data_IF_513514949276
#
_entry.id   IF_513514949276
#
_cell.length_a   1.000
_cell.length_b   1.000
_cell.length_c   1.000
_cell.angle_alpha   90.00
_cell.angle_beta   90.00
_cell.angle_gamma   90.00
#
_symmetry.space_group_name_H-M   'P 1'
#
loop_
_entity.id
_entity.type
_entity.pdbx_description
1 polymer ?
#
# COMPACT_ATOMS: atom_id res chain seq x y z
N UNK A 1 37.25 -7.14 -9.92
CA UNK A 1 36.10 -6.81 -9.12
C UNK A 1 35.70 -5.97 -9.56
N UNK A 2 34.16 -6.05 -10.47
CA UNK A 2 33.50 -5.12 -11.20
C UNK A 2 32.91 -4.67 -10.07
N UNK A 3 33.38 -3.44 -9.55
CA UNK A 3 32.32 -2.51 -8.77
C UNK A 3 30.89 -2.20 -9.49
N UNK A 4 29.94 -3.10 -9.42
CA UNK A 4 28.53 -2.34 -9.84
C UNK A 4 28.11 -0.75 -9.36
N UNK A 5 28.09 -0.12 -10.68
CA UNK A 5 28.02 1.24 -10.13
C UNK A 5 26.23 1.20 -9.95
N UNK A 6 25.79 1.04 -8.70
CA UNK A 6 24.21 1.30 -8.42
C UNK A 6 23.87 2.46 -9.05
N UNK A 7 22.86 1.83 -9.65
CA UNK A 7 21.78 3.23 -10.43
C UNK A 7 21.06 4.55 -9.19
N UNK A 8 21.78 5.22 -9.27
CA UNK A 8 21.36 6.42 -8.31
C UNK A 8 19.80 6.95 -8.76
N UNK A 9 18.93 6.83 -8.04
CA UNK A 9 17.41 6.95 -7.89
C UNK A 9 17.04 8.67 -7.06
N UNK A 10 16.89 9.01 -8.26
CA UNK A 10 15.92 10.78 -6.96
C UNK A 10 14.62 10.07 -6.25
N UNK A 11 13.81 11.18 -5.20
CA UNK A 11 12.57 10.85 -5.09
C UNK A 11 11.89 10.82 -6.31
N UNK A 12 11.81 11.43 -7.07
CA UNK A 12 10.87 11.66 -8.83
C UNK A 12 10.71 10.25 -9.29
N UNK A 13 12.07 9.76 -9.45
CA UNK A 13 12.10 8.58 -10.04
C UNK A 13 11.66 7.45 -9.34
N UNK A 14 12.09 7.57 -8.23
CA UNK A 14 11.52 6.41 -7.10
C UNK A 14 10.16 6.15 -7.36
N UNK A 15 9.54 7.78 -6.87
CA UNK A 15 7.72 7.90 -7.40
C UNK A 15 7.65 7.49 -9.15
N UNK A 16 8.33 7.51 -9.43
CA UNK A 16 7.64 7.65 -11.15
C UNK A 16 7.77 5.32 -11.04
N UNK A 17 8.25 4.96 -10.36
CA UNK A 17 8.57 3.39 -10.67
C UNK A 17 7.78 2.94 -9.80
N UNK A 18 7.22 3.59 -8.95
CA UNK A 18 6.04 3.42 -8.05
C UNK A 18 4.93 3.22 -9.16
N UNK A 19 4.60 4.46 -9.69
CA UNK A 19 3.44 4.51 -10.10
C UNK A 19 3.15 3.81 -11.61
N UNK A 20 4.52 3.34 -12.24
CA UNK A 20 4.43 2.88 -13.44
C UNK A 20 4.31 1.55 -13.18
N UNK A 21 4.85 0.71 -11.93
CA UNK A 21 4.40 -0.44 -12.11
C UNK A 21 3.18 -0.66 -11.37
N UNK A 22 2.64 0.22 -10.62
CA UNK A 22 1.05 0.34 -10.40
C UNK A 22 0.18 0.05 -11.64
N UNK A 23 0.50 1.06 -12.47
CA UNK A 23 -0.29 1.20 -13.73
C UNK A 23 0.12 -0.31 -14.42
N UNK A 24 1.05 -0.84 -14.77
CA UNK A 24 1.67 -2.05 -15.52
C UNK A 24 0.46 -3.18 -14.97
N UNK A 25 0.49 -3.03 -13.69
CA UNK A 25 0.16 -4.88 -12.74
C UNK A 25 -1.32 -4.56 -12.75
N UNK A 26 -2.19 -3.12 -12.82
CA UNK A 26 -3.59 -3.22 -12.61
C UNK A 26 -3.82 -4.30 -14.06
N UNK A 27 -3.50 -4.14 -14.92
CA UNK A 27 -4.17 -5.31 -16.35
C UNK A 27 -3.97 -6.23 -15.85
N UNK A 28 -3.31 -6.70 -14.67
CA UNK A 28 -2.71 -8.10 -14.97
C UNK A 28 -4.25 -8.30 -13.37
N UNK A 29 -4.07 -7.19 -12.32
CA UNK A 29 -5.16 -7.54 -11.17
C UNK A 29 -6.38 -8.44 -11.66
N UNK A 30 -6.83 -8.27 -12.47
CA UNK A 30 -8.17 -8.33 -13.46
C UNK A 30 -8.69 -10.04 -13.55
N UNK A 31 -7.27 -10.69 -13.72
CA UNK A 31 -7.22 -11.91 -13.52
C UNK A 31 -7.58 -12.66 -12.28
N UNK A 32 -6.14 -11.94 -11.44
CA UNK A 32 -6.53 -12.75 -9.88
C UNK A 32 -7.45 -12.04 -9.43
N UNK A 33 -7.85 -10.85 -9.31
CA UNK A 33 -9.46 -10.90 -8.59
C UNK A 33 -10.97 -11.63 -9.15
N UNK A 34 -10.71 -11.95 -10.38
CA UNK A 34 -11.72 -12.23 -11.23
C UNK A 34 -11.84 -14.20 -10.55
N UNK A 35 -10.14 -14.60 -10.13
CA UNK A 35 -9.96 -15.68 -9.38
C UNK A 35 -10.44 -15.94 -8.36
N UNK A 36 -10.01 -14.66 -7.48
CA UNK A 36 -10.49 -14.60 -6.34
C UNK A 36 -12.07 -14.72 -5.93
N UNK A 37 -12.85 -13.94 -7.00
CA UNK A 37 -14.42 -13.68 -6.81
C UNK A 37 -15.11 -15.41 -6.84
N UNK A 38 -14.14 -15.57 -8.10
CA UNK A 38 -14.71 -17.49 -8.54
C UNK A 38 -15.01 -18.05 -7.21
N UNK A 39 -13.95 -18.33 -6.45
CA UNK A 39 -13.64 -18.76 -5.16
C UNK A 39 -14.66 -18.14 -4.00
N UNK A 40 -15.02 -17.14 -3.78
CA UNK A 40 -15.53 -15.99 -3.35
C UNK A 40 -16.71 -15.38 -3.60
N UNK A 41 -17.94 -16.02 -4.11
CA UNK A 41 -18.88 -15.43 -4.61
C UNK A 41 -19.42 -13.96 -4.06
N UNK A 42 -19.40 -14.01 -3.06
CA UNK A 42 -20.28 -12.67 -2.02
C UNK A 42 -19.36 -11.69 -2.06
N UNK A 43 -18.31 -11.46 -3.31
CA UNK A 43 -17.75 -10.57 -3.36
C UNK A 43 -18.04 -9.94 -4.72
N UNK A 44 -18.47 -10.26 -5.27
CA UNK A 44 -19.12 -10.38 -7.14
C UNK A 44 -19.23 -8.89 -7.18
N UNK A 45 -20.26 -7.93 -6.29
CA UNK A 45 -20.11 -6.85 -6.60
C UNK A 45 -19.64 -6.08 -6.16
N UNK A 46 -18.55 -6.29 -5.58
CA UNK A 46 -17.64 -5.43 -5.07
C UNK A 46 -16.24 -5.43 -6.06
N UNK A 47 -16.29 -6.10 -6.75
CA UNK A 47 -15.05 -6.70 -7.87
C UNK A 47 -14.28 -5.42 -8.01
N UNK A 48 -15.40 -4.23 -8.98
CA UNK A 48 -14.69 -3.02 -9.08
C UNK A 48 -13.93 -2.12 -7.85
N UNK A 49 -14.40 -1.93 -6.83
CA UNK A 49 -14.01 -0.96 -5.74
C UNK A 49 -12.66 -2.10 -5.28
N UNK A 50 -12.84 -3.53 -5.23
CA UNK A 50 -11.56 -4.20 -5.11
C UNK A 50 -10.38 -4.13 -5.73
N UNK A 51 -10.76 -4.13 -7.03
CA UNK A 51 -9.44 -3.62 -8.50
C UNK A 51 -8.88 -1.93 -7.98
N UNK A 52 -9.77 -1.39 -8.12
CA UNK A 52 -9.49 0.19 -7.87
C UNK A 52 -8.95 0.34 -6.32
N UNK A 53 -9.03 -0.54 -5.46
CA UNK A 53 -8.37 -0.35 -4.12
C UNK A 53 -7.06 -1.23 -4.02
N UNK A 54 -6.81 -1.93 -4.79
CA UNK A 54 -5.58 -3.09 -4.82
C UNK A 54 -4.51 -2.00 -5.60
N UNK A 55 -5.03 -1.06 -6.29
CA UNK A 55 -3.68 -0.14 -7.07
C UNK A 55 -3.25 0.86 -6.16
N UNK A 56 -3.93 1.28 -4.96
CA UNK A 56 -3.59 2.04 -3.80
C UNK A 56 -2.83 1.11 -3.11
N UNK A 57 -2.79 -0.37 -2.46
CA UNK A 57 -2.14 -1.38 -1.85
C UNK A 57 -1.16 -1.74 -2.53
N UNK A 58 -0.65 -1.70 -4.00
CA UNK A 58 0.32 -2.20 -4.71
C UNK A 58 1.26 -0.58 -4.43
N UNK A 59 0.74 0.75 -4.41
CA UNK A 59 1.78 1.87 -4.37
C UNK A 59 2.06 1.89 -3.33
N UNK A 60 1.50 1.40 -2.07
CA UNK A 60 1.98 1.59 -0.49
C UNK A 60 2.73 0.06 -0.63
N UNK A 61 2.51 -0.71 -1.23
CA UNK A 61 3.83 -1.80 -1.29
C UNK A 61 5.23 -1.55 -1.79
N UNK A 62 5.27 -0.30 -2.49
CA UNK A 62 6.50 0.32 -3.09
C UNK A 62 6.98 1.26 -1.66
N UNK A 63 5.88 1.95 -1.15
CA UNK A 63 6.81 2.78 -0.39
C UNK A 63 6.96 2.22 1.02
N UNK A 64 6.08 1.13 1.25
CA UNK A 64 6.63 0.27 2.28
C UNK A 64 8.35 -0.60 1.72
N UNK A 65 8.23 -1.07 0.96
CA UNK A 65 9.59 -1.23 0.28
C UNK A 65 10.55 -0.07 0.63
N UNK A 66 10.82 0.26 0.09
CA UNK A 66 11.79 1.65 -0.15
C UNK A 66 11.77 2.14 1.48
N UNK A 67 10.93 1.93 2.96
CA UNK A 67 10.92 2.20 3.98
C UNK A 67 11.91 1.07 4.66
N UNK A 68 11.78 -0.52 4.04
CA UNK A 68 12.61 -1.38 4.69
C UNK A 68 13.71 -1.68 4.40
N UNK A 69 14.44 -0.92 3.13
CA UNK A 69 15.60 -1.24 2.32
C UNK A 69 16.40 0.16 2.92
N UNK A 70 15.33 1.46 3.40
CA UNK A 70 15.94 2.67 4.02
C UNK A 70 15.44 3.17 5.16
N UNK A 71 15.72 4.79 5.14
CA UNK A 71 15.02 5.47 5.74
C UNK A 71 13.95 6.40 6.01
N UNK A 72 13.43 6.91 7.04
CA UNK A 72 11.86 7.46 6.96
C UNK A 72 11.82 8.84 5.90
N UNK A 73 13.35 9.10 5.78
CA UNK A 73 13.49 10.49 4.94
C UNK A 73 13.19 9.96 3.35
N UNK A 74 14.11 9.56 3.26
CA UNK A 74 13.69 8.79 1.61
C UNK A 74 12.44 8.36 1.79
N UNK A 75 12.04 7.64 2.17
CA UNK A 75 10.05 7.34 2.15
C UNK A 75 9.47 8.84 2.16
N UNK A 76 9.57 9.44 2.83
CA UNK A 76 9.00 10.56 2.42
C UNK A 76 8.88 11.71 1.54
N UNK A 77 10.72 11.53 0.92
CA UNK A 77 10.53 12.24 0.16
C UNK A 77 9.86 11.38 -1.39
N UNK A 78 10.42 10.58 -1.34
CA UNK A 78 9.42 9.52 -2.34
C UNK A 78 7.71 9.40 -2.05
N UNK A 79 7.42 9.68 -1.44
CA UNK A 79 5.77 9.65 -0.81
C UNK A 79 5.28 11.14 -1.59
N UNK A 80 5.79 12.09 -1.31
CA UNK A 80 5.19 13.70 -1.79
C UNK A 80 5.34 13.52 -2.96
N UNK A 81 6.34 13.06 -3.79
CA UNK A 81 6.89 13.15 -5.55
C UNK A 81 5.79 12.10 -5.82
N UNK A 82 5.14 11.21 -4.76
CA UNK A 82 4.31 9.75 -5.56
C UNK A 82 2.73 10.81 -5.61
N UNK A 83 2.64 11.35 -4.31
CA UNK A 83 0.93 12.03 -4.33
C UNK A 83 1.21 13.21 -5.60
N UNK A 84 2.08 13.93 -5.95
CA UNK A 84 1.79 14.93 -6.90
C UNK A 84 1.80 13.97 -8.24
N UNK A 85 2.47 13.42 -8.49
CA UNK A 85 2.41 12.48 -9.39
C UNK A 85 0.82 12.10 -9.80
N UNK A 86 0.12 11.29 -8.97
CA UNK A 86 -0.78 10.96 -9.01
C UNK A 86 -2.24 12.47 -8.86
N UNK A 87 -1.74 13.18 -8.72
CA UNK A 87 -2.61 14.55 -8.59
C UNK A 87 -2.35 15.05 -9.80
N UNK A 88 -1.44 14.88 -10.24
CA UNK A 88 -1.28 15.85 -11.96
C UNK A 88 -2.12 14.36 -12.57
N UNK A 89 -2.19 13.00 -12.97
CA UNK A 89 -2.74 12.18 -13.48
C UNK A 89 -4.23 12.45 -13.36
N UNK A 90 -4.55 12.55 -12.35
CA UNK A 90 -5.98 12.76 -11.83
C UNK A 90 -6.25 13.93 -12.65
N UNK A 91 -5.75 15.37 -12.66
CA UNK A 91 -6.26 16.84 -13.48
C UNK A 91 -6.32 15.83 -15.01
N UNK A 92 -5.22 15.31 -15.34
CA UNK A 92 -5.29 15.05 -16.65
C UNK A 92 -6.39 14.34 -17.16
N UNK A 93 -7.03 13.15 -16.83
CA UNK A 93 -7.65 12.40 -16.96
C UNK A 93 -8.97 13.47 -17.12
N UNK A 94 -9.02 14.25 -16.15
CA UNK A 94 -10.53 15.02 -15.90
C UNK A 94 -10.62 16.09 -16.80
N UNK A 95 -10.13 16.57 -17.54
CA UNK A 95 -10.07 17.52 -18.36
C UNK A 95 -9.87 18.97 -17.36
N UNK A 96 -9.66 18.59 -15.99
CA UNK A 96 -10.14 19.80 -14.92
C UNK A 96 -8.84 20.64 -14.73
N UNK A 97 -8.23 21.37 -15.04
CA UNK A 97 -7.24 22.61 -14.93
C UNK A 97 -7.48 22.84 -13.23
N UNK A 98 -8.55 22.86 -12.88
CA UNK A 98 -8.71 23.68 -11.26
C UNK A 98 -8.18 22.64 -10.26
N UNK A 99 -7.18 23.11 -9.42
CA UNK A 99 -6.61 21.90 -8.36
C UNK A 99 -8.16 21.53 -7.38
N UNK A 100 -7.87 20.03 -7.32
CA UNK A 100 -9.09 19.17 -6.46
C UNK A 100 -8.34 19.24 -5.19
N UNK A 101 -8.29 19.98 -4.30
CA UNK A 101 -8.01 19.82 -2.93
C UNK A 101 -8.62 18.33 -2.41
N UNK A 102 -9.99 18.29 -2.76
CA UNK A 102 -10.55 17.13 -1.56
C UNK A 102 -9.94 15.85 -2.39
N UNK A 103 -9.71 15.73 -3.83
CA UNK A 103 -9.17 14.68 -3.80
C UNK A 103 -7.64 14.33 -3.23
N UNK A 104 -7.26 15.69 -3.45
CA UNK A 104 -5.58 15.71 -2.54
C UNK A 104 -5.66 15.15 -1.23
N UNK A 105 -6.37 15.35 -1.02
CA UNK A 105 -6.74 15.24 0.75
C UNK A 105 -7.22 14.04 1.32
N UNK A 106 -7.79 13.48 0.19
CA UNK A 106 -8.19 11.78 0.49
C UNK A 106 -7.08 11.35 0.20
N UNK A 107 -6.42 11.19 -0.95
CA UNK A 107 -5.15 10.58 -1.19
C UNK A 107 -4.27 10.72 0.09
N UNK A 108 -4.06 11.63 0.32
CA UNK A 108 -3.33 11.61 1.16
C UNK A 108 -3.34 10.86 2.83
N UNK A 109 -4.40 11.00 3.16
CA UNK A 109 -5.20 10.12 4.23
C UNK A 109 -5.09 8.89 4.19
N UNK A 110 -5.52 8.19 2.70
CA UNK A 110 -5.68 6.90 2.55
C UNK A 110 -3.59 6.30 3.01
N UNK A 111 -2.84 7.08 1.71
CA UNK A 111 -1.58 6.59 2.27
C UNK A 111 -0.73 6.67 3.52
N UNK A 112 -1.22 8.12 4.33
CA UNK A 112 -0.92 7.97 5.42
C UNK A 112 -1.25 7.01 6.75
N UNK A 113 -2.62 6.52 6.31
CA UNK A 113 -3.49 5.18 7.29
C UNK A 113 -2.77 4.06 6.75
N UNK A 114 -2.56 3.61 6.04
CA UNK A 114 -1.73 2.36 5.20
C UNK A 114 -0.19 2.63 5.96
N UNK A 115 0.47 3.45 6.03
CA UNK A 115 1.73 3.64 6.52
C UNK A 115 1.85 3.46 7.90
N UNK A 116 1.17 4.59 8.53
CA UNK A 116 0.84 4.34 9.97
C UNK A 116 0.55 3.06 10.49
N UNK A 117 -0.10 2.40 10.02
CA UNK A 117 -0.75 0.91 10.10
C UNK A 117 0.35 -0.01 10.20
N UNK A 118 1.01 0.13 9.15
CA UNK A 118 2.41 -1.01 8.86
C UNK A 118 3.33 -0.34 9.75
N UNK A 119 3.84 0.70 10.44
CA UNK A 119 4.33 1.12 10.82
C UNK A 119 4.12 1.11 12.28
N UNK A 120 3.29 1.19 12.75
CA UNK A 120 2.37 0.63 14.28
C UNK A 120 2.57 -1.09 14.16
N UNK A 121 2.15 -1.84 13.04
CA UNK A 121 2.55 -3.25 13.61
C UNK A 121 3.70 -3.88 13.49
N UNK A 122 5.11 -2.67 13.12
CA UNK A 122 6.41 -3.22 13.27
C UNK A 122 7.11 -2.78 14.53
N UNK A 123 6.50 -1.36 15.00
CA UNK A 123 7.12 -0.90 15.72
C UNK A 123 6.78 -1.56 17.46
N UNK A 124 5.42 -2.14 17.33
CA UNK A 124 4.70 -2.44 18.74
C UNK A 124 4.63 -3.67 18.85
N UNK A 125 5.02 -4.37 18.27
CA UNK A 125 5.73 -5.71 18.03
C UNK A 125 6.49 -6.37 18.27
N UNK A 126 8.04 -6.87 19.22
CA UNK A 126 8.86 -7.39 18.96
C UNK A 126 9.22 -7.96 17.59
N UNK A 127 10.56 -7.01 16.83
CA UNK A 127 10.73 -7.37 15.32
C UNK A 127 11.15 -8.70 14.88
N UNK A 128 9.58 -9.91 15.39
CA UNK A 128 10.21 -11.02 14.85
C UNK A 128 9.11 -11.19 13.12
N UNK A 129 9.55 -12.31 12.66
CA UNK A 129 8.64 -12.48 11.66
C UNK A 129 7.21 -12.69 11.90
N UNK A 130 6.62 -12.80 12.87
CA UNK A 130 5.03 -12.88 13.18
C UNK A 130 4.96 -11.16 12.94
N UNK A 131 5.53 -10.26 13.31
CA UNK A 131 5.27 -8.73 13.68
C UNK A 131 4.85 -8.08 12.03
N UNK A 132 6.06 -8.52 10.82
CA UNK A 132 5.97 -8.47 9.67
C UNK A 132 4.48 -9.19 9.19
N UNK A 133 4.21 -10.27 9.31
CA UNK A 133 2.82 -10.69 8.65
C UNK A 133 1.69 -9.83 9.60
N UNK A 134 1.45 -9.79 11.01
CA UNK A 134 0.53 -8.68 11.22
C UNK A 134 0.63 -7.90 10.88
N UNK A 135 2.07 -6.97 10.71
CA UNK A 135 1.66 -5.72 10.04
C UNK A 135 1.02 -5.26 8.82
N UNK A 136 1.25 -6.46 8.06
CA UNK A 136 0.80 -6.92 6.57
C UNK A 136 -1.09 -6.68 7.10
N UNK A 137 -1.41 -7.55 7.73
CA UNK A 137 -2.71 -8.00 8.06
C UNK A 137 -3.57 -6.91 8.29
N UNK A 138 -2.56 -5.77 9.37
CA UNK A 138 -3.22 -4.26 9.66
C UNK A 138 -3.24 -3.24 8.50
N UNK A 139 -2.82 -3.46 7.86
CA UNK A 139 -2.74 -2.52 6.15
C UNK A 139 -3.97 -3.11 5.30
N UNK A 140 -4.10 -4.10 5.56
CA UNK A 140 -5.12 -4.76 4.63
C UNK A 140 -6.26 -4.44 5.86
N UNK A 141 -6.34 -4.43 6.54
CA UNK A 141 -7.96 -4.40 7.66
C UNK A 141 -8.11 -3.21 7.50
N UNK A 142 -7.22 -2.06 7.21
CA UNK A 142 -7.46 -0.71 7.28
C UNK A 142 -7.67 -0.75 5.47
N UNK A 143 -7.82 -0.96 4.68
CA UNK A 143 -8.24 -0.93 3.38
C UNK A 143 -9.92 -1.74 3.41
N UNK A 144 -10.24 -2.37 4.05
CA UNK A 144 -11.71 -2.99 4.17
C UNK A 144 -12.54 -2.07 4.24
N UNK A 145 -12.43 -1.22 4.50
CA UNK A 145 -13.08 0.44 4.77
C UNK A 145 -13.41 1.28 3.58
N UNK A 146 -13.10 1.05 2.52
CA UNK A 146 -12.63 0.86 1.26
C UNK A 146 -13.83 0.37 0.24
N UNK A 147 -13.23 -1.03 0.63
CA UNK A 147 -14.40 -2.12 -0.15
C UNK A 147 -15.78 -2.18 0.23
N UNK A 148 -15.99 -2.02 1.55
CA UNK A 148 -17.04 -2.95 2.11
C UNK A 148 -18.16 -1.66 2.85
N UNK A 149 -17.28 -0.54 3.10
CA UNK A 149 -17.88 0.87 3.77
C UNK A 149 -18.34 -0.11 5.10
N UNK A 150 -17.70 -1.17 5.15
CA UNK A 150 -17.83 -1.54 6.82
C UNK A 150 -16.92 -1.12 7.66
N UNK A 151 -16.90 0.15 8.87
CA UNK A 151 -15.70 -0.15 9.57
C UNK A 151 -15.67 -0.86 10.33
N UNK A 152 -14.92 -1.90 10.51
CA UNK A 152 -14.54 -3.18 11.52
C UNK A 152 -13.90 -2.14 11.90
N UNK A 153 -14.38 -2.21 13.48
CA UNK A 153 -14.17 -1.61 14.60
C UNK A 153 -12.59 -1.96 15.32
N UNK A 154 -11.55 -1.77 14.41
CA UNK A 154 -10.33 -2.43 15.21
C UNK A 154 -9.50 -0.70 15.19
N UNK A 155 -10.61 0.36 15.75
CA UNK A 155 -9.95 1.46 16.24
C UNK A 155 -8.87 1.39 17.02
N UNK A 156 -8.03 1.21 17.25
CA UNK A 156 -6.98 1.38 18.39
C UNK A 156 -6.67 3.25 18.36
N UNK A 157 -7.41 4.07 19.15
CA UNK A 157 -7.46 4.85 19.35
C UNK A 157 -6.89 5.45 19.94
N UNK A 158 -6.24 4.91 21.68
CA UNK A 158 -5.23 4.94 22.02
C UNK A 158 -3.71 4.06 22.43
N UNK A 159 -3.14 4.15 23.32
CA UNK A 159 -2.01 3.06 23.52
C UNK A 159 -2.90 1.85 24.45
N UNK A 160 -3.73 2.32 25.14
CA UNK A 160 -4.70 1.83 25.93
C UNK A 160 -5.02 0.13 25.58
N UNK A 161 -5.64 0.44 24.35
CA UNK A 161 -6.16 -0.50 23.68
C UNK A 161 -5.59 -1.58 23.20
N UNK A 162 -4.26 -1.81 23.65
CA UNK A 162 -3.51 -3.21 23.23
C UNK A 162 -4.20 -4.20 24.18
N UNK A 163 -4.42 -4.24 24.83
CA UNK A 163 -4.83 -5.48 25.06
C UNK A 163 -6.45 -5.77 24.97
N UNK A 164 -7.00 -4.82 24.07
CA UNK A 164 -7.74 -5.52 23.26
C UNK A 164 -7.77 -6.13 21.49
N UNK A 165 -6.24 -6.12 21.74
CA UNK A 165 -5.99 -6.79 20.16
C UNK A 165 -6.17 -8.09 20.52
N UNK A 166 -5.88 -8.81 21.54
CA UNK A 166 -5.99 -10.53 21.99
C UNK A 166 -7.37 -10.84 21.53
N UNK A 167 -8.65 -9.96 21.44
CA UNK A 167 -9.75 -10.63 20.65
C UNK A 167 -9.98 -10.60 18.73
N UNK A 168 -8.76 -10.80 18.77
CA UNK A 168 -8.93 -10.39 16.85
C UNK A 168 -9.71 -11.69 16.84
N UNK A 169 -10.94 -11.42 15.91
CA UNK A 169 -11.69 -12.27 15.02
C UNK A 169 -10.50 -12.54 13.94
N UNK A 170 -10.31 -14.18 13.28
CA UNK A 170 -9.77 -13.95 12.07
C UNK A 170 -9.85 -13.16 11.07
N UNK A 171 -8.42 -13.13 10.70
CA UNK A 171 -8.49 -12.84 9.21
C UNK A 171 -9.74 -12.68 8.23
N UNK A 172 -10.27 -11.94 7.57
CA UNK A 172 -11.48 -12.33 6.60
C UNK A 172 -10.69 -12.98 5.73
N UNK A 173 -10.79 -13.80 4.22
CA UNK A 173 -10.45 -14.17 2.87
C UNK A 173 -10.15 -13.21 2.27
N UNK A 174 -10.93 -11.46 2.13
CA UNK A 174 -10.52 -10.63 1.72
C UNK A 174 -9.21 -9.98 2.06
N UNK A 175 -9.13 -10.33 3.31
CA UNK A 175 -8.01 -9.56 4.14
C UNK A 175 -6.70 -10.52 3.82
N UNK A 176 -6.95 -11.86 3.98
CA UNK A 176 -5.49 -12.47 3.58
C UNK A 176 -5.26 -12.03 2.42
N UNK A 177 -6.24 -12.11 1.14
CA UNK A 177 -6.08 -11.80 -0.04
C UNK A 177 -5.48 -10.05 0.07
N UNK A 178 -5.57 -9.62 0.05
CA UNK A 178 -5.63 -8.18 0.04
C UNK A 178 -3.91 -8.19 0.68
N UNK A 179 -3.78 -8.63 1.73
CA UNK A 179 -2.35 -9.09 2.52
C UNK A 179 -1.13 -9.46 1.31
N UNK A 180 -1.57 -11.28 1.03
CA UNK A 180 -0.89 -11.77 -0.10
C UNK A 180 -0.39 -10.47 -1.07
N UNK A 181 -1.41 -10.04 -1.72
CA UNK A 181 -0.79 -8.83 -3.10
C UNK A 181 0.02 -8.00 -1.96
N UNK A 182 -0.17 -7.54 -1.04
CA UNK A 182 0.36 -6.68 -0.45
C UNK A 182 2.17 -7.26 -0.43
N UNK A 183 1.84 -8.14 0.21
CA UNK A 183 3.41 -8.84 0.75
C UNK A 183 4.14 -9.13 -0.86
N UNK A 184 3.32 -9.44 -1.83
CA UNK A 184 4.13 -10.00 -3.38
C UNK A 184 4.47 -8.76 -3.80
N UNK A 185 4.28 -7.19 -3.68
CA UNK A 185 4.42 -6.20 -4.42
C UNK A 185 5.65 -5.54 -3.11
N UNK A 186 5.50 -5.62 -2.73
CA UNK A 186 6.80 -5.23 -1.63
C UNK A 186 7.73 -5.89 -1.44
N UNK A 187 7.85 -7.42 -1.90
CA UNK A 187 8.83 -8.14 -2.56
C UNK A 187 9.53 -7.87 -4.06
N UNK A 188 8.82 -7.23 -4.68
CA UNK A 188 8.95 -7.24 -6.36
C UNK A 188 9.33 -5.53 -5.94
N UNK A 189 9.04 -5.00 -5.53
CA UNK A 189 9.81 -3.28 -5.11
C UNK A 189 11.68 -3.33 -4.42
N UNK A 190 11.25 -4.27 -3.37
CA UNK A 190 12.85 -4.63 -2.72
C UNK A 190 13.72 -4.85 -3.83
N UNK A 191 13.07 -5.74 -4.83
CA UNK A 191 14.33 -6.62 -5.48
C UNK A 191 14.49 -5.44 -7.01
N UNK A 192 13.40 -4.62 -7.05
CA UNK A 192 13.85 -3.21 -8.07
C UNK A 192 14.52 -2.52 -7.46
N UNK A 193 14.82 -2.26 -5.82
CA UNK A 193 15.31 -0.93 -5.47
C UNK A 193 16.49 -1.50 -5.16
N UNK A 194 16.64 -2.91 -4.13
CA UNK A 194 17.90 -3.36 -3.81
C UNK A 194 19.55 -3.17 -4.61
N UNK A 195 19.02 -2.76 -6.52
CA UNK A 195 20.61 -2.11 -6.87
C UNK A 195 20.61 -1.12 -7.20
N UNK A 196 19.84 -0.29 -6.45
CA UNK A 196 19.72 1.08 -6.63
C UNK A 196 20.27 1.95 -5.58
N UNK A 197 21.12 2.98 -5.62
CA UNK A 197 21.34 3.92 -4.41
C UNK A 197 20.34 5.21 -4.32
N UNK A 198 19.79 5.19 -3.84
CA UNK A 198 18.95 5.98 -3.31
C UNK A 198 19.62 7.32 -2.77
N UNK A 199 19.59 8.60 -3.44
CA UNK A 199 20.02 9.84 -3.07
C UNK A 199 18.70 11.22 -2.95
#
# INVERSE_FOLDING_TARGET
MFGLFKRKLSPKNRAYIIAKNTSDYTVSLDETVNSFIQQNPKFTDKRNNIIDELQWIIATGGLISIRIISDHKKTKATYEQLIEFYHALHLSNNNNSTFNSDYLEKLKTKFDNYLVRFNRGIVFRDQNANSYNEALIDVANESMKYFTGEIRHSQIKDLDDIDKLQERTEPSELELFVKDILNQFIKIFMKEFEQTKFI
#
